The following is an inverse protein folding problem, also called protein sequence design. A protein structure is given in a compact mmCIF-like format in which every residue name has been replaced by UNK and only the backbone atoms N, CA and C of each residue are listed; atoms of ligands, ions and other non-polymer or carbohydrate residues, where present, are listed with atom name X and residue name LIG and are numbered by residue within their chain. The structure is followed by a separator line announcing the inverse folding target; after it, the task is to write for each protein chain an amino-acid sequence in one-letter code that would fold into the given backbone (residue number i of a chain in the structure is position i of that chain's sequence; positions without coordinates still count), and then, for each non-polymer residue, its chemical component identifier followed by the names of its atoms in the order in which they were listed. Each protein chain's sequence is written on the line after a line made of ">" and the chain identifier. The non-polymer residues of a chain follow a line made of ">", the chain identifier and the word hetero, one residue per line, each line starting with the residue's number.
data_IF_947699381105
#
_entry.id   IF_947699381105
#
_cell.length_a   1.000
_cell.length_b   1.000
_cell.length_c   1.000
_cell.angle_alpha   90.00
_cell.angle_beta   90.00
_cell.angle_gamma   90.00
#
_symmetry.space_group_name_H-M   'P 1'
#
loop_
_entity.id
_entity.type
_entity.pdbx_description
1 polymer ?
#
# COMPACT_ATOMS: atom_id res chain seq x y z
N UNK A 1 -8.28 22.59 14.03
CA UNK A 1 -9.80 22.66 15.45
C UNK A 1 -10.72 22.29 14.40
N UNK A 2 -11.61 21.63 14.78
CA UNK A 2 -13.15 21.42 14.37
C UNK A 2 -13.74 22.96 14.21
N UNK A 3 -14.05 22.94 13.22
CA UNK A 3 -14.88 24.54 13.03
C UNK A 3 -16.05 24.67 13.62
N UNK A 4 -15.80 25.77 14.20
CA UNK A 4 -16.70 26.53 15.51
C UNK A 4 -17.96 26.32 15.92
N UNK A 5 -18.69 25.95 14.65
CA UNK A 5 -20.47 25.53 14.81
C UNK A 5 -20.47 24.26 14.35
N UNK A 6 -19.60 23.23 14.74
CA UNK A 6 -19.91 21.83 13.98
C UNK A 6 -19.70 20.82 15.58
N UNK A 7 -20.64 20.50 16.04
CA UNK A 7 -20.73 19.87 17.51
C UNK A 7 -19.53 18.81 17.26
N UNK A 8 -18.98 18.63 18.71
CA UNK A 8 -17.89 17.64 18.35
C UNK A 8 -18.00 15.98 17.90
N UNK A 9 -19.34 15.51 18.38
CA UNK A 9 -19.63 14.31 18.17
C UNK A 9 -19.87 13.89 16.74
N UNK A 10 -20.38 15.02 15.88
CA UNK A 10 -20.19 14.87 14.72
C UNK A 10 -19.31 14.57 13.82
N UNK A 11 -17.90 14.68 14.37
CA UNK A 11 -16.61 14.28 13.57
C UNK A 11 -16.36 12.80 14.52
N UNK A 12 -17.02 11.86 14.02
CA UNK A 12 -16.90 10.58 14.93
C UNK A 12 -15.38 10.10 14.48
N UNK A 13 -14.39 10.39 15.16
CA UNK A 13 -13.15 9.46 15.54
C UNK A 13 -13.36 8.49 16.25
N UNK A 14 -12.98 7.30 15.51
CA UNK A 14 -13.14 5.77 16.47
C UNK A 14 -12.18 5.79 17.55
N UNK A 15 -11.66 7.25 18.30
CA UNK A 15 -10.81 7.02 19.44
C UNK A 15 -12.29 6.58 20.43
N UNK A 16 -11.73 5.50 21.15
CA UNK A 16 -12.66 5.77 22.55
C UNK A 16 -13.82 4.11 21.88
N UNK A 17 -13.51 3.60 20.75
CA UNK A 17 -14.37 2.54 20.19
C UNK A 17 -14.17 1.56 20.85
N UNK A 18 -13.19 1.31 21.80
CA UNK A 18 -12.46 -0.10 21.98
C UNK A 18 -11.49 -0.90 20.84
N UNK A 19 -11.62 -2.42 21.39
CA UNK A 19 -11.21 -3.18 20.55
C UNK A 19 -12.07 -3.66 19.28
N UNK A 20 -12.06 -3.96 18.38
CA UNK A 20 -12.46 -3.79 16.78
C UNK A 20 -13.20 -5.77 17.14
N UNK A 21 -14.60 -4.99 16.25
CA UNK A 21 -15.25 -6.41 16.69
C UNK A 21 -15.14 -7.36 16.22
N UNK A 22 -14.32 -7.44 15.07
CA UNK A 22 -14.05 -8.32 13.79
C UNK A 22 -12.41 -8.51 14.36
N UNK A 23 -11.94 -8.36 15.83
CA UNK A 23 -10.97 -9.28 15.94
C UNK A 23 -10.69 -10.69 16.14
N UNK A 24 -9.89 -11.47 15.61
CA UNK A 24 -10.32 -13.16 15.64
C UNK A 24 -11.19 -13.56 14.38
N UNK A 25 -11.64 -12.98 13.89
CA UNK A 25 -12.91 -13.88 13.16
C UNK A 25 -12.35 -13.64 11.35
N UNK A 26 -11.25 -12.88 11.19
CA UNK A 26 -10.73 -12.72 10.08
C UNK A 26 -9.13 -13.02 9.30
N UNK A 27 -8.64 -13.59 8.87
CA UNK A 27 -7.45 -14.18 8.28
C UNK A 27 -7.31 -13.82 6.95
N UNK A 28 -5.94 -13.49 6.43
CA UNK A 28 -5.14 -13.93 5.03
C UNK A 28 -4.75 -14.74 5.49
N UNK A 29 -4.39 -15.44 4.23
CA UNK A 29 -3.55 -16.75 3.73
C UNK A 29 -2.85 -16.99 2.63
N UNK A 30 -3.48 -16.86 1.73
CA UNK A 30 -2.89 -16.90 0.38
C UNK A 30 -2.59 -15.83 -0.58
N UNK A 31 -1.28 -15.50 -1.22
CA UNK A 31 -0.74 -14.21 -1.41
C UNK A 31 -0.37 -14.32 -3.20
N UNK A 32 -0.45 -13.89 -3.90
CA UNK A 32 -0.57 -13.64 -5.42
C UNK A 32 0.17 -13.08 -5.73
N UNK A 33 1.58 -12.43 -6.74
CA UNK A 33 1.66 -11.93 -7.24
C UNK A 33 2.12 -12.09 -8.96
N UNK A 34 1.36 -10.78 -9.79
CA UNK A 34 2.31 -11.20 -11.53
C UNK A 34 3.11 -10.61 -11.19
N UNK A 35 4.35 -11.10 -12.75
CA UNK A 35 5.35 -10.08 -13.37
C UNK A 35 4.88 -8.66 -13.05
N UNK A 36 6.28 -8.29 -12.95
CA UNK A 36 6.24 -6.81 -12.65
C UNK A 36 6.89 -6.43 -14.51
N UNK A 37 6.65 -5.27 -14.76
CA UNK A 37 7.40 -4.38 -16.42
C UNK A 37 6.75 -2.98 -15.86
N UNK A 38 8.10 -2.27 -16.91
CA UNK A 38 8.19 -0.80 -16.44
C UNK A 38 7.38 0.06 -17.42
N UNK A 39 6.75 -0.35 -18.11
CA UNK A 39 5.20 -0.24 -19.28
C UNK A 39 4.95 -1.48 -19.64
N UNK A 40 3.60 -0.97 -20.67
CA UNK A 40 3.02 -2.23 -21.31
C UNK A 40 3.50 -2.27 -22.90
N UNK A 41 3.71 -3.99 -23.40
CA UNK A 41 4.48 -3.85 -24.35
C UNK A 41 3.09 -4.25 -25.64
N UNK A 42 1.90 -3.86 -25.19
CA UNK A 42 0.76 -3.87 -26.23
C UNK A 42 0.55 -4.82 -26.58
N UNK A 43 0.73 -5.91 -25.61
CA UNK A 43 0.18 -7.56 -25.59
C UNK A 43 -1.34 -7.94 -24.64
N UNK A 44 -1.60 -8.85 -24.92
CA UNK A 44 -3.14 -9.22 -24.14
C UNK A 44 -2.72 -9.93 -23.26
N UNK A 45 -2.36 -10.61 -23.34
CA UNK A 45 -1.00 -11.62 -22.01
C UNK A 45 -0.50 -11.04 -20.92
N UNK A 46 -0.27 -9.71 -21.33
CA UNK A 46 0.75 -8.46 -20.43
C UNK A 46 -0.27 -7.78 -19.86
N UNK A 47 -1.49 -7.53 -20.21
CA UNK A 47 -2.27 -6.67 -19.68
C UNK A 47 -2.57 -6.86 -18.19
N UNK A 48 -3.39 -5.20 -18.25
CA UNK A 48 -3.38 -5.32 -16.48
C UNK A 48 -4.78 -6.21 -16.38
N UNK A 49 -5.81 -6.49 -17.13
CA UNK A 49 -6.53 -7.75 -16.43
C UNK A 49 -5.67 -8.71 -16.43
N UNK A 50 -5.03 -9.53 -17.61
CA UNK A 50 -3.96 -10.57 -17.35
C UNK A 50 -3.12 -10.84 -15.95
N UNK A 51 -2.69 -9.46 -16.08
CA UNK A 51 -1.90 -10.04 -15.10
C UNK A 51 -2.61 -9.67 -13.55
N UNK A 52 -3.62 -9.07 -13.50
CA UNK A 52 -5.00 -9.24 -12.43
C UNK A 52 -4.97 -10.73 -12.15
N UNK A 53 -5.42 -11.51 -13.11
CA UNK A 53 -5.78 -12.81 -13.20
C UNK A 53 -4.72 -13.60 -12.94
N UNK A 54 -3.63 -13.63 -13.20
CA UNK A 54 -1.95 -14.08 -13.10
C UNK A 54 -1.88 -14.04 -11.41
N UNK A 55 -2.05 -13.06 -10.93
CA UNK A 55 -1.70 -12.83 -9.24
C UNK A 55 -3.57 -13.24 -8.23
N UNK A 56 -4.47 -13.58 -9.09
CA UNK A 56 -5.79 -13.94 -8.51
C UNK A 56 -5.27 -15.87 -8.43
N UNK A 57 -4.92 -16.46 -9.93
CA UNK A 57 -4.84 -17.90 -9.72
C UNK A 57 -3.56 -18.24 -8.52
N UNK A 58 -2.33 -16.96 -8.40
CA UNK A 58 -1.68 -17.23 -7.43
C UNK A 58 -1.93 -17.58 -6.13
N UNK A 59 -2.90 -16.40 -5.88
CA UNK A 59 -3.00 -16.74 -4.36
C UNK A 59 -3.69 -17.56 -4.28
N UNK A 60 -5.15 -17.91 -5.21
CA UNK A 60 -5.64 -19.12 -4.91
C UNK A 60 -4.72 -20.73 -4.64
N UNK A 61 -4.02 -20.42 -5.86
CA UNK A 61 -2.86 -21.66 -5.54
C UNK A 61 -1.80 -21.88 -4.08
N UNK A 62 -1.88 -20.27 -3.85
CA UNK A 62 -1.07 -20.71 -2.51
C UNK A 62 -1.41 -20.61 -1.31
N UNK A 63 -2.83 -20.20 -1.40
CA UNK A 63 -4.06 -20.75 -0.25
C UNK A 63 -4.26 -21.85 -0.31
N UNK A 64 -3.61 -22.85 -1.28
CA UNK A 64 -4.27 -24.18 -1.56
C UNK A 64 -5.33 -24.52 -1.62
N UNK A 65 -6.52 -23.81 -2.09
CA UNK A 65 -8.35 -23.87 -2.38
C UNK A 65 -8.38 -23.85 -3.13
N UNK A 66 -9.93 -24.27 -4.09
CA UNK A 66 -10.26 -24.17 -4.92
C UNK A 66 -11.54 -23.04 -5.38
N UNK A 67 -11.41 -22.33 -6.57
CA UNK A 67 -11.32 -21.12 -6.94
C UNK A 67 -13.25 -20.94 -6.60
N UNK A 68 -13.82 -22.29 -6.52
CA UNK A 68 -15.10 -22.61 -5.80
C UNK A 68 -15.81 -22.41 -4.50
N UNK A 69 -14.28 -22.34 -3.98
CA UNK A 69 -14.30 -21.29 -2.75
C UNK A 69 -14.61 -20.26 -2.38
N UNK A 70 -14.75 -19.32 -3.28
CA UNK A 70 -14.24 -18.08 -3.47
C UNK A 70 -15.80 -17.79 -3.31
N UNK A 71 -16.57 -16.80 -2.37
CA UNK A 71 -17.38 -16.34 -2.55
C UNK A 71 -17.93 -14.90 -2.35
N UNK A 72 -16.54 -13.97 -2.01
CA UNK A 72 -16.31 -13.09 -2.28
C UNK A 72 -15.51 -12.29 -2.90
N UNK A 73 -15.51 -10.93 -3.56
CA UNK A 73 -14.00 -10.38 -4.65
C UNK A 73 -14.42 -9.20 -4.47
N UNK A 74 -13.25 -8.83 -3.86
CA UNK A 74 -13.01 -6.97 -3.70
C UNK A 74 -12.14 -6.55 -4.46
N UNK A 75 -12.16 -5.50 -5.58
CA UNK A 75 -10.91 -5.38 -6.78
C UNK A 75 -10.75 -3.61 -6.39
N UNK A 76 -9.49 -3.81 -6.35
CA UNK A 76 -9.34 -2.21 -6.90
C UNK A 76 -9.16 -1.98 -7.83
N UNK A 77 -10.26 -1.30 -8.71
CA UNK A 77 -9.38 -0.68 -10.12
C UNK A 77 -8.80 0.30 -10.52
N UNK A 78 -7.86 0.19 -11.06
CA UNK A 78 -7.16 1.32 -11.21
C UNK A 78 -7.66 2.50 -11.42
N UNK A 79 -7.77 3.49 -10.86
CA UNK A 79 -8.06 4.40 -11.30
C UNK A 79 -7.34 5.76 -12.13
N UNK A 80 -8.00 6.97 -12.96
CA UNK A 80 -7.36 7.43 -13.35
C UNK A 80 -6.26 7.83 -13.35
N UNK A 81 -5.62 8.42 -12.37
CA UNK A 81 -4.36 8.99 -11.99
C UNK A 81 -2.92 8.24 -12.39
N UNK A 82 -2.85 6.98 -13.28
CA UNK A 82 -1.83 6.31 -13.70
C UNK A 82 -1.45 7.65 -15.00
N UNK A 83 -0.19 7.85 -15.10
CA UNK A 83 0.42 8.62 -16.06
C UNK A 83 -0.09 8.02 -17.85
N UNK A 84 -1.08 7.13 -18.19
CA UNK A 84 -1.08 6.71 -18.85
C UNK A 84 -2.61 5.89 -19.68
N UNK A 85 -3.69 6.87 -18.24
CA UNK A 85 -4.83 6.84 -18.85
C UNK A 85 -5.60 7.56 -20.19
N UNK A 86 -4.84 6.83 -21.11
CA UNK A 86 -5.43 7.01 -22.22
C UNK A 86 -7.44 6.31 -22.72
N UNK A 87 -8.20 6.97 -21.94
CA UNK A 87 -9.72 6.41 -22.19
C UNK A 87 -10.15 5.72 -23.43
N UNK A 88 -8.87 5.91 -24.54
CA UNK A 88 -9.01 5.18 -25.74
C UNK A 88 -8.35 4.16 -26.41
N UNK A 89 -7.21 4.14 -25.24
CA UNK A 89 -6.58 2.64 -25.80
C UNK A 89 -7.34 1.81 -26.02
N UNK A 90 -7.21 1.60 -27.76
CA UNK A 90 -7.58 0.50 -28.23
C UNK A 90 -7.32 -1.21 -27.69
N UNK A 91 -8.09 -2.28 -27.40
CA UNK A 91 -7.80 -3.70 -27.37
C UNK A 91 -6.64 -4.19 -28.18
N UNK A 92 -5.52 -4.25 -27.99
CA UNK A 92 -4.39 -4.99 -29.18
C UNK A 92 -4.97 -6.06 -29.70
N UNK A 93 -4.12 -5.81 -31.34
CA UNK A 93 -4.55 -6.95 -31.96
C UNK A 93 -4.68 -8.45 -31.34
N UNK A 94 -5.38 -9.12 -31.64
CA UNK A 94 -5.58 -10.50 -30.99
C UNK A 94 -6.43 -10.64 -30.03
N UNK A 95 -6.96 -9.58 -29.25
CA UNK A 95 -8.04 -9.46 -27.74
C UNK A 95 -8.63 -10.59 -27.65
N UNK A 96 -9.33 -10.82 -29.00
CA UNK A 96 -10.63 -11.81 -28.77
C UNK A 96 -9.99 -13.29 -28.88
N UNK A 97 -8.59 -13.49 -28.95
CA UNK A 97 -8.34 -14.96 -28.81
C UNK A 97 -7.68 -15.39 -27.59
N UNK A 98 -7.91 -14.32 -26.55
CA UNK A 98 -7.30 -13.92 -25.09
C UNK A 98 -8.35 -13.91 -24.35
N UNK A 99 -9.29 -12.78 -24.35
CA UNK A 99 -10.18 -12.65 -23.40
C UNK A 99 -11.41 -12.52 -24.17
N UNK A 100 -12.31 -11.84 -23.79
CA UNK A 100 -13.75 -12.00 -23.56
C UNK A 100 -14.02 -10.25 -23.52
N UNK A 101 -14.46 -9.65 -24.32
CA UNK A 101 -14.66 -8.48 -23.54
C UNK A 101 -15.89 -7.85 -22.67
N UNK A 102 -15.76 -6.98 -22.15
CA UNK A 102 -16.95 -6.37 -21.20
C UNK A 102 -17.34 -5.13 -22.12
N UNK A 103 -18.66 -4.92 -21.30
CA UNK A 103 -19.17 -3.78 -21.64
C UNK A 103 -18.35 -2.16 -21.45
N UNK A 104 -17.64 -2.18 -20.74
CA UNK A 104 -16.71 -1.20 -20.53
C UNK A 104 -15.27 -1.93 -21.49
N UNK A 105 -15.06 -0.73 -22.15
CA UNK A 105 -13.83 -0.79 -23.45
C UNK A 105 -12.70 -1.18 -22.76
N UNK A 106 -12.62 -0.06 -21.64
CA UNK A 106 -10.84 -0.30 -20.93
C UNK A 106 -11.15 -1.85 -19.45
N UNK A 107 -12.08 -1.86 -19.70
CA UNK A 107 -11.84 -3.75 -18.72
C UNK A 107 -10.97 -4.23 -19.55
N UNK A 108 -10.06 -5.09 -18.40
CA UNK A 108 -9.14 -5.92 -18.85
C UNK A 108 -7.60 -5.33 -19.63
N UNK A 109 -7.93 -4.38 -19.87
CA UNK A 109 -6.93 -3.46 -20.77
C UNK A 109 -5.91 -2.84 -19.91
N UNK A 110 -5.94 -1.49 -19.33
CA UNK A 110 -5.72 -0.59 -18.66
C UNK A 110 -6.34 -1.04 -16.71
N UNK A 111 -7.18 -1.60 -16.74
CA UNK A 111 -7.86 -1.89 -15.59
C UNK A 111 -8.38 -3.15 -15.09
N UNK A 112 -8.71 -3.94 -14.02
CA UNK A 112 -9.12 -4.47 -13.84
C UNK A 112 -10.56 -4.74 -13.51
N UNK A 113 -11.41 -4.69 -13.66
CA UNK A 113 -13.29 -4.49 -13.64
C UNK A 113 -13.47 -5.87 -12.60
N UNK A 114 -14.79 -5.82 -11.86
CA UNK A 114 -15.03 -7.32 -11.37
C UNK A 114 -15.93 -8.12 -12.23
N UNK A 115 -16.87 -6.76 -13.07
CA UNK A 115 -17.82 -7.84 -14.66
C UNK A 115 -16.32 -8.36 -15.06
N UNK A 116 -15.41 -7.68 -16.02
CA UNK A 116 -14.39 -8.00 -16.61
C UNK A 116 -13.78 -9.44 -16.09
N UNK A 117 -13.43 -9.31 -14.90
CA UNK A 117 -12.65 -10.70 -14.22
C UNK A 117 -13.83 -12.11 -14.07
N UNK A 118 -15.06 -11.33 -13.44
CA UNK A 118 -16.04 -12.65 -13.64
C UNK A 118 -16.17 -13.23 -14.72
N UNK A 119 -16.12 -12.90 -16.07
CA UNK A 119 -16.34 -12.94 -17.41
C UNK A 119 -15.38 -13.75 -17.54
N UNK A 120 -13.91 -13.69 -17.46
CA UNK A 120 -12.95 -13.72 -17.87
C UNK A 120 -11.90 -15.02 -16.91
N UNK A 121 -12.63 -14.79 -15.84
CA UNK A 121 -12.73 -16.25 -14.78
C UNK A 121 -13.56 -16.71 -14.17
N UNK A 122 -14.50 -18.12 -15.09
CA UNK A 122 -15.68 -18.37 -14.91
C UNK A 122 -15.42 -19.57 -13.29
N UNK A 123 -14.49 -20.03 -13.12
CA UNK A 123 -13.96 -20.72 -12.36
C UNK A 123 -14.47 -20.23 -10.58
N UNK A 124 -14.50 -18.75 -10.91
CA UNK A 124 -15.28 -17.56 -9.68
C UNK A 124 -16.59 -17.92 -9.65
N UNK A 125 -17.36 -19.06 -9.93
CA UNK A 125 -18.99 -19.07 -10.31
C UNK A 125 -19.63 -18.92 -8.98
N UNK A 126 -19.27 -18.65 -7.47
CA UNK A 126 -19.73 -18.92 -6.33
C UNK A 126 -19.12 -17.23 -5.84
N UNK A 127 -18.59 -16.70 -6.21
CA UNK A 127 -18.86 -15.52 -6.03
C UNK A 127 -20.59 -15.03 -5.96
N UNK A 128 -20.78 -13.85 -5.06
CA UNK A 128 -21.86 -13.38 -4.55
C UNK A 128 -21.45 -12.22 -4.03
N UNK A 129 -20.47 -11.61 -3.29
CA UNK A 129 -20.28 -10.75 -2.44
C UNK A 129 -19.25 -9.79 -3.42
N UNK A 130 -19.47 -8.67 -4.15
CA UNK A 130 -18.86 -7.81 -4.66
C UNK A 130 -18.62 -6.41 -4.52
N UNK A 131 -17.62 -6.00 -3.90
CA UNK A 131 -16.98 -4.79 -4.19
C UNK A 131 -16.25 -4.19 -4.97
N UNK A 132 -15.92 -2.82 -5.40
CA UNK A 132 -14.87 -1.97 -6.05
C UNK A 132 -14.09 -1.15 -4.75
N UNK A 133 -12.84 -2.06 -4.48
CA UNK A 133 -12.14 -0.54 -3.62
C UNK A 133 -11.77 0.79 -3.84
N UNK A 134 -11.13 1.29 -3.30
CA UNK A 134 -10.41 2.74 -3.67
C UNK A 134 -9.58 2.60 -3.89
N UNK A 135 -8.74 3.81 -4.08
CA UNK A 135 -7.26 4.31 -4.92
C UNK A 135 -6.23 3.29 -4.03
N UNK A 136 -6.38 2.82 -2.75
CA UNK A 136 -5.15 1.77 -2.59
C UNK A 136 -5.80 0.38 -1.81
N UNK A 137 -5.01 -0.61 -2.15
CA UNK A 137 -5.13 -1.89 -1.63
C UNK A 137 -5.40 -2.30 0.13
N UNK A 138 -5.15 -0.99 0.55
CA UNK A 138 -5.77 -1.26 2.14
C UNK A 138 -7.03 -0.68 2.40
N UNK A 139 -7.32 -0.03 1.33
CA UNK A 139 -9.11 0.22 1.83
C UNK A 139 -9.85 -1.26 1.55
N UNK A 140 -9.26 -2.09 0.45
CA UNK A 140 -9.79 -3.54 -0.14
C UNK A 140 -9.53 -3.78 1.04
N UNK A 141 -8.34 -4.20 1.59
CA UNK A 141 -8.08 -5.52 2.35
C UNK A 141 -9.20 -4.86 3.82
N UNK A 142 -9.26 -3.24 4.04
CA UNK A 142 -10.41 -3.40 5.20
C UNK A 142 -11.54 -3.66 4.83
N UNK A 143 -11.90 -3.29 3.50
CA UNK A 143 -13.46 -4.01 3.22
C UNK A 143 -13.74 -5.35 3.44
N UNK A 144 -12.84 -6.06 2.89
CA UNK A 144 -12.79 -7.70 2.53
C UNK A 144 -12.71 -8.28 4.44
N UNK A 145 -12.13 -8.03 5.04
CA UNK A 145 -11.49 -7.49 6.62
C UNK A 145 -13.10 -7.78 6.70
N UNK A 146 -13.51 -6.71 6.86
CA UNK A 146 -15.09 -6.30 7.67
C UNK A 146 -16.29 -7.23 7.18
N UNK A 147 -16.41 -7.27 6.04
CA UNK A 147 -17.40 -8.61 5.11
C UNK A 147 -16.76 -9.72 5.05
N UNK A 148 -15.93 -10.42 5.53
CA UNK A 148 -15.16 -11.39 6.52
C UNK A 148 -16.22 -11.67 7.95
N UNK A 149 -15.67 -10.36 8.20
CA UNK A 149 -15.85 -10.68 10.05
C UNK A 149 -17.68 -10.49 10.56
N UNK A 150 -18.34 -9.47 9.21
CA UNK A 150 -19.42 -9.67 9.44
C UNK A 150 -20.42 -10.72 8.93
N UNK A 151 -19.92 -11.84 8.25
CA UNK A 151 -20.36 -13.37 7.76
C UNK A 151 -21.37 -12.63 6.35
N UNK A 152 -20.93 -11.68 5.55
CA UNK A 152 -21.25 -11.16 3.90
C UNK A 152 -20.63 -12.12 3.18
N UNK A 153 -19.21 -12.56 3.68
CA UNK A 153 -18.41 -13.78 2.76
C UNK A 153 -17.91 -14.58 3.29
N UNK A 154 -17.66 -15.96 3.24
CA UNK A 154 -16.61 -16.96 3.79
C UNK A 154 -15.27 -17.00 3.47
N UNK A 155 -14.94 -16.41 2.16
CA UNK A 155 -13.70 -16.81 1.66
C UNK A 155 -13.93 -15.51 0.57
N UNK A 156 -13.42 -14.21 0.82
CA UNK A 156 -13.05 -12.96 -0.17
C UNK A 156 -11.49 -12.89 -0.62
N UNK A 157 -11.68 -12.89 -2.13
CA UNK A 157 -10.55 -12.58 -2.55
C UNK A 157 -10.50 -10.96 -2.67
N UNK A 158 -9.05 -10.21 -2.40
CA UNK A 158 -9.09 -9.10 -2.84
C UNK A 158 -8.12 -9.35 -3.89
N UNK A 159 -8.03 -8.39 -4.90
CA UNK A 159 -7.02 -7.86 -5.99
C UNK A 159 -6.86 -6.31 -6.59
N UNK A 160 -5.79 -6.59 -6.78
CA UNK A 160 -5.36 -4.60 -7.19
C UNK A 160 -4.38 -5.39 -8.54
N UNK A 161 -4.92 -4.27 -9.55
CA UNK A 161 -3.53 -3.71 -10.64
C UNK A 161 -3.22 -2.92 -10.72
N UNK A 162 -1.64 -2.29 -10.57
CA UNK A 162 -1.25 -1.31 -10.81
C UNK A 162 -0.53 -1.17 -12.08
N UNK A 163 -1.44 -0.12 -12.95
CA UNK A 163 -0.86 0.09 -14.59
C UNK A 163 0.48 1.34 -14.18
N UNK A 164 1.05 1.32 -15.56
CA UNK A 164 1.95 2.32 -15.65
C UNK A 164 2.15 2.10 -17.27
N UNK A 165 0.96 2.21 -18.50
CA UNK A 165 0.78 1.85 -19.96
C UNK A 165 2.26 2.57 -20.71
N UNK A 166 2.48 3.84 -20.42
CA UNK A 166 3.27 4.71 -21.08
C UNK A 166 4.78 4.54 -20.04
N UNK A 167 5.02 3.89 -18.99
CA UNK A 167 6.27 3.53 -19.00
C UNK A 167 7.01 5.33 -18.10
N UNK A 168 6.01 6.22 -17.46
CA UNK A 168 6.59 7.47 -16.87
C UNK A 168 6.29 7.44 -15.77
N UNK A 169 6.62 7.88 -15.08
CA UNK A 169 6.14 8.76 -13.92
C UNK A 169 4.92 10.14 -13.91
N UNK A 170 4.04 10.45 -12.89
CA UNK A 170 3.24 11.35 -13.31
C UNK A 170 3.53 12.36 -14.10
N UNK A 171 3.28 12.72 -14.90
CA UNK A 171 3.87 13.62 -15.62
C UNK A 171 2.19 14.74 -15.33
N UNK A 172 2.45 14.95 -13.86
CA UNK A 172 1.59 15.71 -13.10
C UNK A 172 1.29 16.42 -13.80
N UNK A 173 1.60 17.40 -14.12
CA UNK A 173 0.67 18.30 -14.46
C UNK A 173 1.06 19.61 -15.60
N UNK A 174 1.13 18.58 -16.56
CA UNK A 174 0.69 19.02 -17.73
C UNK A 174 -0.67 19.97 -18.27
N UNK A 175 -0.75 20.83 -19.41
CA UNK A 175 -2.83 21.29 -19.48
C UNK A 175 -3.18 19.95 -19.41
N UNK A 176 -3.44 18.58 -19.73
CA UNK A 176 -4.38 18.21 -19.22
C UNK A 176 -4.94 18.05 -17.57
N UNK A 177 -3.85 18.49 -16.44
CA UNK A 177 -3.92 18.65 -15.27
C UNK A 177 -5.03 19.63 -14.73
N UNK A 178 -4.61 20.90 -15.78
CA UNK A 178 -5.34 22.42 -15.87
C UNK A 178 -6.51 22.04 -15.83
N UNK A 179 -7.27 20.91 -16.99
CA UNK A 179 -8.65 21.12 -16.97
C UNK A 179 -9.38 20.18 -15.95
N UNK A 180 -8.49 19.32 -15.55
CA UNK A 180 -8.87 18.08 -14.56
C UNK A 180 -8.42 18.25 -13.21
N UNK A 181 -7.56 19.75 -12.83
CA UNK A 181 -7.68 19.71 -11.48
C UNK A 181 -8.58 20.06 -10.60
N UNK A 182 -9.09 19.08 -9.86
CA UNK A 182 -9.76 19.32 -8.56
C UNK A 182 -9.15 19.68 -7.10
N UNK A 183 -9.67 20.39 -5.84
CA UNK A 183 -8.49 20.10 -5.04
C UNK A 183 -7.77 20.57 -4.56
N UNK A 184 -6.39 20.40 -4.20
CA UNK A 184 -5.04 20.58 -4.04
C UNK A 184 -4.52 20.49 -5.86
N UNK A 185 -5.01 19.81 -7.04
CA UNK A 185 -4.13 20.17 -7.69
C UNK A 185 -4.47 20.90 -8.49
N UNK A 186 -5.71 21.65 -8.10
CA UNK A 186 -5.98 22.51 -8.74
C UNK A 186 -4.84 24.00 -8.76
N UNK A 187 -4.31 24.02 -7.64
CA UNK A 187 -3.41 25.12 -7.12
C UNK A 187 -2.09 24.82 -7.58
N UNK A 188 -1.42 23.56 -7.36
CA UNK A 188 0.28 23.26 -7.22
C UNK A 188 0.18 23.14 -8.86
N UNK A 189 -0.79 22.92 -10.19
CA UNK A 189 -0.96 23.00 -11.14
C UNK A 189 -0.11 24.05 -11.95
N UNK A 190 -0.69 25.22 -11.42
CA UNK A 190 -0.15 26.20 -11.92
C UNK A 190 0.84 26.89 -11.60
N UNK A 191 1.71 26.24 -10.83
CA UNK A 191 3.42 26.52 -10.17
C UNK A 191 4.00 25.28 -10.99
N UNK A 192 3.56 24.22 -11.56
CA UNK A 192 3.89 23.38 -12.24
C UNK A 192 5.28 22.36 -11.22
N UNK A 193 4.33 22.42 -10.23
CA UNK A 193 5.13 21.44 -9.21
C UNK A 193 4.86 19.78 -9.08
N UNK A 194 5.96 19.11 -9.16
CA UNK A 194 6.19 18.12 -9.47
C UNK A 194 5.12 17.19 -8.41
N UNK A 195 4.81 16.15 -7.98
CA UNK A 195 4.04 15.24 -7.40
C UNK A 195 4.64 14.87 -6.07
N UNK A 196 6.45 14.92 -6.35
CA UNK A 196 6.87 15.23 -4.64
C UNK A 196 6.86 16.44 -3.80
N UNK A 197 6.49 17.52 -4.49
CA UNK A 197 6.94 18.80 -4.36
C UNK A 197 5.76 19.19 -3.36
N UNK A 198 4.92 18.91 -2.50
CA UNK A 198 4.15 18.80 -1.49
C UNK A 198 4.66 18.05 -0.55
N UNK A 199 4.93 16.77 -0.38
CA UNK A 199 6.13 16.19 0.61
C UNK A 199 7.51 16.58 0.71
N UNK A 200 7.80 17.74 -0.17
CA UNK A 200 9.37 18.10 -0.04
C UNK A 200 8.81 19.50 1.14
N UNK A 201 8.17 19.80 0.82
CA UNK A 201 7.54 20.93 1.61
C UNK A 201 7.57 20.86 2.86
N UNK A 202 6.97 19.97 3.45
CA UNK A 202 6.63 19.47 4.76
C UNK A 202 7.12 19.18 5.26
N UNK A 203 8.27 17.75 4.62
CA UNK A 203 8.96 17.48 4.97
C UNK A 203 10.61 18.86 5.33
N UNK A 204 10.47 19.81 4.97
CA UNK A 204 11.41 20.93 4.92
C UNK A 204 10.98 21.04 6.52
N UNK A 205 9.77 21.88 6.30
CA UNK A 205 9.25 22.10 7.15
C UNK A 205 9.28 21.52 9.04
N UNK A 206 9.54 19.91 8.52
CA UNK A 206 9.83 19.22 10.04
C UNK A 206 10.86 19.47 10.22
N UNK A 207 11.62 19.17 9.49
CA UNK A 207 13.52 19.29 9.41
C UNK A 207 13.75 20.59 10.39
N UNK A 208 12.99 21.66 9.83
CA UNK A 208 13.67 23.04 10.61
C UNK A 208 13.05 22.82 12.01
N UNK A 209 11.54 22.47 12.15
CA UNK A 209 10.83 22.32 13.42
C UNK A 209 12.06 21.79 14.29
N UNK A 210 12.21 20.30 13.53
CA UNK A 210 12.68 19.14 14.38
C UNK A 210 14.87 19.09 15.00
N UNK A 211 15.35 20.17 14.12
CA UNK A 211 16.59 20.47 13.69
C UNK A 211 17.36 19.21 13.49
N UNK A 212 16.56 18.69 12.06
CA UNK A 212 16.93 17.51 11.13
C UNK A 212 17.09 17.52 9.67
N UNK A 213 17.72 16.90 8.84
CA UNK A 213 17.62 17.50 7.55
C UNK A 213 17.75 16.07 6.75
N UNK A 214 17.62 16.28 5.16
CA UNK A 214 17.86 15.73 4.90
C UNK A 214 18.85 14.04 4.35
N UNK A 215 19.49 14.20 4.45
CA UNK A 215 21.08 13.39 4.65
C UNK A 215 20.91 11.86 4.91
N UNK A 216 19.73 12.18 6.59
CA UNK A 216 19.12 11.06 7.96
C UNK A 216 18.50 10.15 6.68
N UNK A 217 17.95 10.63 5.66
CA UNK A 217 17.32 9.22 4.92
C UNK A 217 18.12 8.78 4.13
N UNK A 218 19.44 8.74 4.09
CA UNK A 218 19.97 8.54 2.92
C UNK A 218 19.90 6.36 3.32
N UNK A 219 20.22 6.09 4.79
CA UNK A 219 20.24 4.73 5.68
C UNK A 219 18.70 3.80 5.42
N UNK A 220 18.05 4.82 5.42
CA UNK A 220 16.59 4.36 5.11
C UNK A 220 16.81 3.86 3.88
N UNK A 221 16.99 4.99 2.36
CA UNK A 221 16.36 4.62 1.08
C UNK A 221 17.29 3.33 0.77
N UNK A 222 18.59 3.16 1.23
CA UNK A 222 19.70 2.34 1.30
C UNK A 222 19.22 0.66 1.30
N UNK A 223 18.81 0.56 2.91
CA UNK A 223 17.70 -0.45 3.55
C UNK A 223 16.83 -0.50 2.84
N UNK A 224 16.15 0.20 2.02
CA UNK A 224 14.72 -0.10 1.33
C UNK A 224 15.21 -0.73 -0.23
N UNK A 225 16.24 -0.30 -0.98
CA UNK A 225 16.79 -1.34 -1.96
C UNK A 225 17.13 -2.42 -1.92
N UNK A 226 18.02 -2.82 -0.90
CA UNK A 226 18.62 -3.98 -0.14
C UNK A 226 17.66 -4.91 -0.12
N UNK A 227 16.58 -4.47 0.71
CA UNK A 227 15.59 -5.15 1.09
C UNK A 227 14.26 -5.62 -0.11
N UNK A 228 14.48 -4.61 -0.83
CA UNK A 228 13.75 -5.13 -2.17
C UNK A 228 14.43 -5.78 -3.56
N UNK A 229 15.61 -6.12 -3.39
CA UNK A 229 16.81 -6.56 -4.32
C UNK A 229 16.40 -7.82 -3.36
N UNK A 230 15.75 -8.58 -2.29
CA UNK A 230 16.13 -10.00 -2.00
C UNK A 230 14.29 -10.27 -2.30
N UNK A 231 13.22 -9.80 -2.82
CA UNK A 231 12.17 -10.00 -3.37
C UNK A 231 11.77 -10.22 -4.57
N UNK A 232 11.91 -11.91 -4.69
CA UNK A 232 12.12 -12.01 -6.30
C UNK A 232 11.11 -11.84 -7.22
N UNK A 233 9.67 -11.20 -6.90
CA UNK A 233 8.57 -10.35 -7.28
C UNK A 233 9.04 -8.83 -7.87
N UNK A 234 9.77 -8.28 -6.97
CA UNK A 234 10.26 -7.14 -7.49
C UNK A 234 10.83 -6.69 -8.41
N UNK A 235 10.34 -4.88 -9.05
CA UNK A 235 11.06 -4.51 -9.96
C UNK A 235 12.67 -5.02 -10.76
N UNK A 236 12.81 -3.87 -9.07
CA UNK A 236 14.68 -4.12 -9.12
C UNK A 236 15.45 -5.44 -9.71
N UNK A 237 15.13 -6.26 -9.09
CA UNK A 237 15.39 -7.45 -8.78
C UNK A 237 15.46 -8.33 -9.77
N UNK A 238 14.11 -8.42 -10.33
CA UNK A 238 14.08 -8.92 -11.79
C UNK A 238 14.50 -7.97 -13.21
N UNK A 239 14.70 -6.50 -12.65
CA UNK A 239 15.19 -5.98 -13.96
C UNK A 239 16.63 -4.84 -13.83
N UNK A 240 16.69 -4.46 -12.64
CA UNK A 240 17.54 -3.40 -12.51
C UNK A 240 18.26 -4.10 -10.91
N UNK A 241 18.86 -4.96 -10.59
CA UNK A 241 19.48 -5.75 -9.63
C UNK A 241 20.91 -4.95 -9.04
N UNK A 242 20.36 -3.53 -9.09
CA UNK A 242 21.84 -2.55 -8.77
C UNK A 242 21.50 -2.48 -7.09
N UNK A 243 22.51 -2.68 -6.33
CA UNK A 243 22.34 -1.42 -4.93
C UNK A 243 22.51 -0.33 -5.49
N UNK A 244 22.17 0.54 -4.29
CA UNK A 244 22.49 2.14 -4.06
C UNK A 244 23.22 1.95 -3.12
N UNK A 245 24.13 3.13 -2.59
CA UNK A 245 25.55 3.60 -1.79
C UNK A 245 24.64 4.86 -1.09
N UNK A 246 24.91 5.01 0.02
CA UNK A 246 24.46 6.15 0.63
C UNK A 246 25.53 7.53 -0.26
N UNK A 247 26.27 7.51 -0.57
CA UNK A 247 26.68 8.03 -1.99
C UNK A 247 26.04 8.86 -2.77
N UNK A 248 25.58 7.53 -3.30
CA UNK A 248 24.82 7.59 -5.04
C UNK A 248 23.86 8.63 -4.11
N UNK A 249 23.25 8.20 -3.27
CA UNK A 249 21.76 8.88 -2.41
C UNK A 249 22.10 10.55 -1.76
N UNK A 250 23.22 11.16 -1.89
CA UNK A 250 23.78 12.49 -1.02
C UNK A 250 23.93 13.23 -2.24
N UNK A 251 24.28 12.39 -3.10
CA UNK A 251 24.80 13.53 -4.35
C UNK A 251 23.70 13.28 -5.84
N UNK A 252 22.73 12.17 -5.39
CA UNK A 252 21.30 12.57 -6.82
C UNK A 252 20.62 13.92 -6.62
N UNK A 253 20.39 13.84 -7.79
CA UNK A 253 20.15 14.79 -8.23
C UNK A 253 18.33 15.10 -7.93
N UNK A 254 17.97 16.57 -7.62
CA UNK A 254 17.09 16.28 -7.27
C UNK A 254 15.93 16.53 -8.49
N UNK A 255 14.67 16.50 -7.80
CA UNK A 255 13.63 16.65 -7.86
C UNK A 255 12.50 17.86 -8.01
N UNK A 256 12.91 18.28 -6.61
CA UNK A 256 12.24 19.17 -6.02
C UNK A 256 12.55 19.20 -4.84
N UNK A 257 13.36 20.01 -4.62
CA UNK A 257 14.61 20.25 -3.19
C UNK A 257 13.45 20.61 -2.07
N UNK A 258 14.17 19.65 -1.29
CA UNK A 258 14.96 18.66 -0.76
C UNK A 258 14.36 17.13 -1.05
N UNK A 259 13.16 17.03 -2.09
CA UNK A 259 13.19 15.83 -2.86
C UNK A 259 14.23 15.11 -3.91
N UNK A 260 14.77 14.42 -4.19
CA UNK A 260 16.14 14.12 -5.08
C UNK A 260 15.20 12.56 -5.65
N UNK A 261 16.10 12.20 -6.30
CA UNK A 261 15.26 11.14 -7.94
C UNK A 261 15.32 9.90 -6.46
N UNK A 262 15.89 9.55 -5.58
CA UNK A 262 15.53 8.44 -4.91
C UNK A 262 14.57 8.35 -3.85
N UNK A 263 13.78 9.67 -3.36
CA UNK A 263 12.44 9.90 -2.63
C UNK A 263 11.76 9.41 -3.48
N UNK A 264 11.55 9.25 -4.44
CA UNK A 264 10.74 9.07 -5.61
C UNK A 264 10.31 7.44 -5.76
N UNK A 265 9.41 6.62 -5.65
CA UNK A 265 9.18 5.38 -6.06
C UNK A 265 9.26 5.54 -7.40
N UNK A 266 9.81 4.37 -8.38
CA UNK A 266 9.63 4.47 -9.88
C UNK A 266 8.28 3.56 -10.26
N UNK A 267 7.49 3.81 -10.76
CA UNK A 267 5.53 3.77 -11.75
C UNK A 267 6.55 2.48 -12.35
N UNK A 268 5.56 0.91 -11.81
CA UNK A 268 5.54 -0.24 -12.70
C UNK A 268 4.30 -0.84 -13.19
N UNK A 269 4.04 -2.07 -13.79
CA UNK A 269 3.11 -2.23 -14.08
C UNK A 269 3.07 -3.74 -12.94
N UNK A 270 2.24 -3.98 -12.25
CA UNK A 270 2.08 -5.26 -11.61
C UNK A 270 0.48 -5.63 -11.17
N UNK A 271 0.63 -6.87 -10.57
CA UNK A 271 -0.72 -6.69 -9.54
C UNK A 271 -0.83 -7.95 -8.81
N UNK A 272 -1.64 -7.68 -7.29
CA UNK A 272 -1.19 -8.24 -6.16
C UNK A 272 -2.96 -8.88 -5.81
N UNK A 273 -3.14 -10.35 -5.31
CA UNK A 273 -3.97 -10.87 -4.55
C UNK A 273 -3.67 -11.41 -3.82
N UNK A 274 -5.08 -11.29 -2.51
CA UNK A 274 -5.01 -12.07 -1.43
C UNK A 274 -5.88 -12.72 -0.99
N UNK A 275 -5.84 -13.59 -0.59
CA UNK A 275 -7.08 -14.68 0.12
C UNK A 275 -7.04 -14.31 1.62
N UNK A 276 -8.49 -13.76 1.95
CA UNK A 276 -9.19 -13.23 3.33
C UNK A 276 -10.10 -14.45 3.70
N UNK A 277 -10.29 -14.86 4.57
CA UNK A 277 -11.28 -16.29 5.63
C UNK A 277 -11.67 -16.06 7.02
N UNK A 278 -12.41 -16.99 7.43
CA UNK A 278 -12.49 -17.28 8.90
C UNK A 278 -11.31 -18.08 8.55
N UNK A 279 -11.19 -18.15 10.23
CA UNK A 279 -10.03 -18.74 10.89
C UNK A 279 -10.27 -20.30 10.81
N UNK A 280 -11.61 -20.58 10.97
CA UNK A 280 -12.03 -21.52 10.81
C UNK A 280 -11.36 -22.64 9.55
N UNK A 281 -12.27 -22.02 8.22
CA UNK A 281 -11.96 -22.17 7.21
C UNK A 281 -9.71 -22.43 7.42
N UNK A 282 -9.68 -21.54 7.37
CA UNK A 282 -7.98 -21.39 7.17
C UNK A 282 -7.17 -22.70 7.54
N UNK A 283 -7.88 -23.50 8.70
CA UNK A 283 -7.49 -24.55 8.48
C UNK A 283 -7.41 -25.96 7.73
N UNK A 284 -7.90 -25.90 6.92
CA UNK A 284 -7.43 -26.89 5.51
C UNK A 284 -6.89 -26.04 4.57
N UNK A 285 -6.45 -24.50 4.84
CA UNK A 285 -5.81 -23.89 3.83
C UNK A 285 -3.79 -24.28 4.10
N UNK A 286 -3.39 -24.27 3.30
CA UNK A 286 -1.93 -24.30 3.30
C UNK A 286 -0.65 -23.94 3.70
N UNK A 287 -1.17 -22.25 3.80
CA UNK A 287 -0.66 -21.44 4.26
C UNK A 287 -0.85 -20.91 5.78
N UNK A 288 0.14 -20.54 6.44
CA UNK A 288 -0.74 -20.35 8.31
C UNK A 288 -1.53 -18.90 8.05
N UNK A 289 -2.59 -19.02 9.06
CA UNK A 289 -3.11 -17.87 8.92
C UNK A 289 -2.83 -16.88 9.91
N UNK A 290 -2.62 -15.52 8.93
CA UNK A 290 -2.09 -14.32 9.49
C UNK A 290 -3.82 -13.40 10.28
N UNK A 291 -4.01 -13.16 11.38
CA UNK A 291 -4.60 -12.63 12.07
C UNK A 291 -5.19 -10.40 11.61
N UNK A 292 -5.77 -10.34 11.38
CA UNK A 292 -6.20 -8.70 11.41
C UNK A 292 -6.59 -8.55 12.65
N UNK A 293 -5.67 -7.80 13.68
CA UNK A 293 -6.13 -7.55 15.09
C UNK A 293 -6.88 -5.75 15.02
N UNK A 294 -6.59 -5.29 13.78
CA UNK A 294 -7.59 -4.31 13.69
C UNK A 294 -7.13 -3.33 12.58
N UNK A 295 -7.83 -2.52 11.79
CA UNK A 295 -7.77 -1.45 11.31
C UNK A 295 -8.05 -0.69 11.50
N UNK A 296 -7.45 0.98 10.80
CA UNK A 296 -7.94 2.60 10.91
C UNK A 296 -8.01 2.82 9.96
N UNK A 297 -8.54 4.41 9.63
CA UNK A 297 -8.58 5.37 8.08
C UNK A 297 -8.54 6.55 9.48
N UNK A 298 -7.33 7.26 8.31
CA UNK A 298 -7.30 9.07 8.31
C UNK A 298 -7.97 9.56 7.17
N UNK A 299 -8.50 10.37 7.43
CA UNK A 299 -9.18 11.39 6.63
C UNK A 299 -8.62 12.82 6.66
N UNK A 300 -8.37 13.40 5.78
CA UNK A 300 -7.68 15.18 5.75
C UNK A 300 -9.20 15.67 6.82
N UNK A 301 -8.84 16.48 7.15
CA UNK A 301 -9.87 17.59 8.34
C UNK A 301 -10.07 18.77 7.09
N UNK A 302 -9.55 18.87 6.37
CA UNK A 302 -9.91 19.69 5.46
C UNK A 302 -9.34 19.46 4.24
N UNK A 303 -10.62 20.18 3.24
CA UNK A 303 -10.07 19.81 1.74
C UNK A 303 -9.00 20.68 1.41
N UNK A 304 -8.56 21.19 2.29
CA UNK A 304 -7.65 21.98 1.90
C UNK A 304 -6.15 21.92 0.64
N UNK A 305 -5.65 22.84 0.49
CA UNK A 305 -4.58 23.07 -0.81
C UNK A 305 -3.76 22.06 -0.83
N UNK A 306 -3.27 22.56 0.65
CA UNK A 306 -1.84 21.25 0.80
C UNK A 306 -1.87 20.84 2.22
N UNK A 307 -1.45 19.68 2.82
CA UNK A 307 -1.79 19.39 4.08
C UNK A 307 -0.02 20.27 4.75
N UNK A 308 -1.03 20.68 6.45
CA UNK A 308 0.02 21.31 6.96
C UNK A 308 0.46 20.45 7.72
N UNK A 309 2.29 20.24 8.08
CA UNK A 309 2.76 20.00 8.96
C UNK A 309 2.35 19.15 10.33
N UNK A 310 1.58 19.99 11.08
CA UNK A 310 0.58 19.39 11.96
C UNK A 310 -0.50 18.41 11.87
N UNK A 311 -1.28 18.75 10.57
CA UNK A 311 -2.12 18.14 10.25
C UNK A 311 -1.62 16.69 9.68
N UNK A 312 -0.57 16.50 9.02
CA UNK A 312 0.30 15.40 9.12
C UNK A 312 0.61 14.66 10.56
N UNK A 313 1.01 15.37 11.30
CA UNK A 313 1.17 15.02 12.74
C UNK A 313 0.14 14.48 13.32
N UNK A 314 -1.16 15.08 13.57
CA UNK A 314 -2.17 15.04 14.13
C UNK A 314 -2.76 13.61 13.63
N UNK A 315 -2.73 13.48 12.13
CA UNK A 315 -3.24 12.48 11.66
C UNK A 315 -2.83 10.65 11.47
N UNK A 316 -1.64 11.05 11.31
CA UNK A 316 -0.87 10.07 12.33
C UNK A 316 -0.67 9.62 13.66
N UNK A 317 -0.91 10.84 14.16
CA UNK A 317 -0.62 10.16 15.76
C UNK A 317 -2.50 9.93 16.26
N UNK A 318 -3.19 10.07 15.27
CA UNK A 318 -4.71 9.52 15.62
C UNK A 318 -4.55 8.17 14.74
N UNK A 319 -4.11 8.21 13.65
CA UNK A 319 -3.80 6.37 13.14
C UNK A 319 -3.11 5.53 14.17
N UNK A 320 -2.32 5.77 14.86
CA UNK A 320 -1.63 5.42 15.56
C UNK A 320 -2.64 5.42 16.75
N UNK A 321 -3.29 5.59 17.40
CA UNK A 321 -4.31 5.52 18.55
C UNK A 321 -5.53 4.65 18.17
N UNK A 322 -6.12 4.55 16.72
CA UNK A 322 -7.32 4.04 16.29
C UNK A 322 -6.71 2.57 15.91
N UNK A 323 -5.16 2.16 15.54
CA UNK A 323 -4.65 1.19 15.33
C UNK A 323 -4.51 -0.20 16.52
N UNK A 324 -4.14 1.09 17.74
CA UNK A 324 -3.64 0.28 18.99
C UNK A 324 -5.12 0.27 19.84
N UNK A 325 -5.91 0.68 20.21
CA UNK A 325 -7.19 0.86 20.85
C UNK A 325 -7.67 -0.90 19.90
N UNK A 326 -7.64 -0.61 18.82
CA UNK A 326 -8.65 -1.74 18.00
C UNK A 326 -7.61 -2.60 18.09
N UNK A 327 -6.96 -2.61 18.40
CA UNK A 327 -6.09 -4.51 18.61
C UNK A 327 -5.83 -4.77 19.84
N UNK A 328 -6.10 -3.92 20.76
CA UNK A 328 -5.75 -3.59 22.35
C UNK A 328 -4.31 -4.49 22.52
N UNK A 329 -2.81 -3.87 21.68
CA UNK A 329 -2.05 -4.05 21.45
C UNK A 329 -1.35 -2.46 21.74
N UNK A 330 0.09 -2.43 22.32
CA UNK A 330 0.89 -0.87 21.73
C UNK A 330 2.28 -0.75 20.85
N UNK A 331 2.64 0.29 21.03
CA UNK A 331 3.74 0.32 20.24
C UNK A 331 5.13 -0.63 20.14
N UNK A 332 5.31 -0.98 21.49
CA UNK A 332 6.32 -1.97 21.58
C UNK A 332 6.10 -3.39 21.53
N UNK A 333 4.78 -3.51 21.38
CA UNK A 333 4.33 -4.82 20.21
C UNK A 333 4.75 -5.20 19.47
N UNK A 334 5.02 -4.24 18.27
CA UNK A 334 5.38 -4.67 17.23
C UNK A 334 6.57 -4.81 16.64
N UNK A 335 6.98 -6.02 16.17
CA UNK A 335 8.02 -6.66 15.71
C UNK A 335 8.84 -5.91 14.23
N UNK A 336 7.85 -5.33 13.36
CA UNK A 336 8.42 -4.31 12.78
C UNK A 336 6.99 -3.72 12.03
N UNK A 337 7.11 -2.59 11.01
CA UNK A 337 6.78 -1.67 10.49
C UNK A 337 6.97 -1.75 8.83
N UNK A 338 6.04 -2.08 8.00
CA UNK A 338 5.96 -1.75 6.71
C UNK A 338 4.67 -0.76 6.60
N UNK A 339 5.01 0.46 6.77
CA UNK A 339 4.28 1.68 6.10
C UNK A 339 4.10 1.90 4.87
N UNK A 340 3.48 2.64 4.43
CA UNK A 340 4.08 3.59 2.87
C UNK A 340 5.15 4.55 2.72
N UNK A 341 5.86 4.63 1.84
CA UNK A 341 7.24 4.97 1.42
C UNK A 341 7.18 5.38 -0.14
N UNK A 342 6.06 5.71 -0.69
CA UNK A 342 5.91 6.16 -2.37
C UNK A 342 6.75 7.95 -2.38
N UNK A 343 6.56 8.41 -1.35
CA UNK A 343 7.40 9.15 -1.24
C UNK A 343 8.44 9.13 0.13
N UNK A 344 9.48 8.64 0.39
CA UNK A 344 10.53 8.39 0.68
C UNK A 344 10.16 9.28 2.42
N UNK A 345 9.98 11.02 1.97
CA UNK A 345 10.33 11.95 2.71
C UNK A 345 8.68 11.82 3.70
N UNK A 346 7.67 11.34 3.73
CA UNK A 346 6.63 11.30 4.44
C UNK A 346 6.64 9.97 5.28
N UNK A 347 7.44 8.97 4.89
CA UNK A 347 7.79 7.67 6.09
C UNK A 347 7.81 7.99 7.36
N UNK A 348 8.40 9.04 8.00
CA UNK A 348 8.78 9.43 9.29
C UNK A 348 7.63 9.72 10.28
N UNK A 349 6.61 10.14 9.52
CA UNK A 349 5.03 10.50 9.78
C UNK A 349 4.73 9.55 10.33
N UNK A 350 4.56 8.36 9.70
CA UNK A 350 3.98 7.30 10.07
C UNK A 350 4.55 6.41 10.79
N UNK A 351 5.94 6.04 10.98
CA UNK A 351 6.85 5.81 12.58
C UNK A 351 6.73 6.74 13.96
N UNK A 352 6.49 7.53 13.52
CA UNK A 352 6.35 8.70 14.68
C UNK A 352 4.72 8.94 15.27
N UNK A 353 3.55 8.32 14.37
CA UNK A 353 2.56 8.36 14.62
C UNK A 353 2.23 7.01 14.95
N UNK A 354 2.74 6.30 15.06
CA UNK A 354 2.74 4.55 15.30
C UNK A 354 3.69 4.67 16.51
N UNK A 355 3.96 5.56 17.18
CA UNK A 355 5.83 5.66 18.22
C UNK A 355 6.68 4.36 17.92
N UNK A 356 6.68 3.68 16.56
CA UNK A 356 7.67 2.83 16.66
C UNK A 356 9.05 3.03 16.82
N UNK A 357 9.31 2.45 17.90
CA UNK A 357 10.93 2.39 18.30
C UNK A 357 10.87 3.85 19.16
N UNK A 358 10.45 4.23 19.93
CA UNK A 358 9.84 5.89 19.83
C UNK A 358 11.08 6.25 21.14
N UNK A 359 10.97 5.15 22.01
CA UNK A 359 11.99 4.89 23.36
C UNK A 359 11.02 6.32 24.39
N UNK A 360 10.26 6.76 24.25
CA UNK A 360 8.95 7.92 25.22
C UNK A 360 9.47 9.29 24.09
N UNK A 361 10.11 9.47 23.53
CA UNK A 361 10.16 10.50 22.34
C UNK A 361 8.62 10.42 21.94
N UNK A 362 7.92 11.53 21.43
CA UNK A 362 6.96 11.98 20.91
C UNK A 362 7.16 12.30 19.29
N UNK A 363 7.78 13.37 19.11
CA UNK A 363 8.13 13.80 17.46
C UNK A 363 9.61 13.93 17.54
N UNK A 364 10.32 13.91 16.00
CA UNK A 364 11.88 14.16 15.72
C UNK A 364 12.46 13.21 15.81
N UNK A 365 12.07 12.24 15.94
CA UNK A 365 13.13 10.66 16.23
C UNK A 365 13.45 9.95 15.26
N UNK A 366 12.35 10.06 14.18
CA UNK A 366 12.29 8.96 13.64
C UNK A 366 13.55 9.03 12.26
N UNK A 367 14.23 10.64 11.91
CA UNK A 367 15.36 10.33 11.55
C UNK A 367 16.78 9.81 12.04
N UNK A 368 16.62 9.99 13.62
CA UNK A 368 17.54 9.90 14.00
C UNK A 368 17.98 8.09 14.13
N UNK A 369 16.36 7.41 14.13
CA UNK A 369 16.35 6.01 14.31
C UNK A 369 16.39 5.81 12.41
N UNK A 370 16.64 6.45 11.61
CA UNK A 370 16.98 5.67 10.18
C UNK A 370 18.75 5.49 10.35
N UNK A 371 19.18 6.39 10.80
CA UNK A 371 20.66 6.53 11.11
C UNK A 371 21.53 5.24 12.04
N UNK A 372 20.34 4.51 12.68
CA UNK A 372 20.86 3.38 13.64
C UNK A 372 20.21 1.96 12.48
N UNK A 373 20.55 0.75 13.06
CA UNK A 373 20.16 -0.27 12.39
C UNK A 373 18.83 -0.98 12.10
N UNK A 374 18.27 -0.53 11.18
CA UNK A 374 16.76 -0.61 10.85
C UNK A 374 16.65 -1.59 10.13
N UNK A 375 17.75 -2.44 9.50
CA UNK A 375 17.47 -3.56 8.92
C UNK A 375 16.55 -4.91 9.27
N UNK A 376 16.52 -6.01 8.69
CA UNK A 376 16.10 -7.28 8.77
C UNK A 376 16.88 -7.79 10.04
N UNK A 377 18.32 -7.38 10.01
CA UNK A 377 18.93 -8.25 11.48
C UNK A 377 18.86 -7.17 12.27
N UNK A 378 18.51 -5.77 12.24
CA UNK A 378 18.28 -5.17 13.50
C UNK A 378 17.32 -4.97 14.75
N UNK A 379 17.35 -4.54 15.02
CA UNK A 379 16.60 -4.90 16.63
C UNK A 379 14.82 -3.90 16.41
N UNK A 380 15.36 -3.21 15.98
CA UNK A 380 13.73 -2.41 14.82
C UNK A 380 13.70 -2.24 13.44
N UNK A 381 12.99 -3.34 13.17
CA UNK A 381 12.97 -3.50 11.37
C UNK A 381 12.15 -2.59 10.81
N UNK A 382 12.67 -1.33 10.22
CA UNK A 382 11.65 -0.62 9.46
C UNK A 382 11.96 -0.74 7.82
N UNK A 383 10.46 -1.27 7.32
CA UNK A 383 10.58 -1.42 5.92
C UNK A 383 10.89 -3.19 5.74
N UNK A 384 11.03 -3.91 6.11
CA UNK A 384 11.44 -5.16 5.56
C UNK A 384 10.83 -5.29 3.92
N UNK A 385 10.21 -4.86 4.02
CA UNK A 385 9.19 -5.00 2.23
C UNK A 385 10.56 -4.50 1.34
N UNK A 386 11.09 -3.92 1.94
CA UNK A 386 11.67 -2.39 0.86
C UNK A 386 10.77 -1.11 -0.08
N UNK A 387 9.80 -1.96 0.47
CA UNK A 387 8.50 -0.34 0.01
C UNK A 387 8.40 -0.67 -1.30
N UNK A 388 7.69 0.72 -1.39
CA UNK A 388 7.54 1.01 -3.34
C UNK A 388 8.75 1.08 -3.53
N UNK A 389 9.79 2.05 -3.08
CA UNK A 389 11.06 2.78 -3.19
C UNK A 389 12.30 1.27 -3.89
N UNK A 390 11.79 0.15 -2.95
CA UNK A 390 13.10 -1.03 -2.89
C UNK A 390 12.57 -2.07 -4.36
N UNK A 391 10.96 -1.57 -4.63
CA UNK A 391 10.38 -2.70 -5.50
C UNK A 391 9.65 -2.40 -7.10
N UNK A 392 9.69 -0.86 -6.58
CA UNK A 392 8.73 0.08 -7.89
C UNK A 392 7.26 0.00 -7.26
N UNK A 393 6.73 0.99 -7.70
CA UNK A 393 5.45 1.76 -7.38
C UNK A 393 4.12 0.66 -7.99
N UNK A 394 4.02 0.34 -6.37
CA UNK A 394 2.74 -0.83 -7.01
C UNK A 394 1.66 -0.71 -5.38
N UNK A 395 1.87 0.10 -4.34
CA UNK A 395 1.14 0.40 -3.39
C UNK A 395 0.28 -0.19 -2.35
N UNK A 396 1.14 -1.78 -2.31
CA UNK A 396 1.13 -2.94 -1.90
C UNK A 396 2.15 -4.19 -1.21
N UNK A 397 3.42 -4.14 -1.71
CA UNK A 397 4.38 -4.69 -1.22
C UNK A 397 4.64 -4.80 0.37
N UNK A 398 4.23 -3.54 1.02
CA UNK A 398 4.41 -3.52 2.64
C UNK A 398 3.22 -4.20 3.07
N UNK A 399 1.87 -4.74 2.48
CA UNK A 399 0.68 -5.15 3.03
C UNK A 399 1.11 -7.04 2.65
N UNK A 400 1.85 -7.11 1.59
CA UNK A 400 1.96 -8.23 0.90
C UNK A 400 2.91 -8.95 1.79
N UNK A 401 4.16 -8.26 2.11
CA UNK A 401 5.97 -8.74 3.08
C UNK A 401 4.82 -9.03 4.58
N UNK A 402 4.23 -8.05 5.09
CA UNK A 402 3.69 -8.23 6.27
C UNK A 402 2.79 -9.24 6.12
N UNK A 403 2.09 -9.75 5.57
CA UNK A 403 1.51 -11.23 5.61
C UNK A 403 2.66 -12.60 5.64
N UNK A 404 3.94 -12.17 4.59
CA UNK A 404 4.81 -13.41 4.46
C UNK A 404 5.50 -13.70 5.63
N UNK A 405 5.83 -12.21 6.40
CA UNK A 405 6.57 -12.22 7.45
C UNK A 405 5.64 -12.97 8.30
N UNK A 406 4.66 -12.82 8.67
CA UNK A 406 4.40 -13.50 9.79
C UNK A 406 3.70 -14.90 9.42
N UNK A 407 3.87 -15.68 8.19
CA UNK A 407 4.09 -16.83 7.41
C UNK A 407 5.02 -17.52 8.03
N UNK A 408 6.08 -16.78 8.34
CA UNK A 408 7.58 -17.20 8.30
C UNK A 408 8.24 -17.53 7.01
N UNK A 409 7.51 -16.84 5.56
CA UNK A 409 8.30 -17.10 4.63
C UNK A 409 8.75 -15.50 3.40
N UNK A 410 9.10 -14.46 4.10
CA UNK A 410 9.20 -13.45 3.47
C UNK A 410 10.74 -13.95 3.23
N UNK A 411 11.04 -13.24 1.91
CA UNK A 411 12.51 -13.25 1.18
C UNK A 411 13.02 -12.70 1.92
N UNK A 412 12.68 -11.35 2.83
CA UNK A 412 13.43 -10.54 3.53
C UNK A 412 13.01 -10.24 5.05
N UNK A 413 13.25 -12.05 5.17
CA UNK A 413 12.38 -12.27 6.73
C UNK A 413 13.19 -11.55 7.83
N UNK A 414 12.61 -10.80 8.75
CA UNK A 414 13.25 -10.23 10.07
C UNK A 414 14.04 -11.42 10.79
N UNK A 415 14.86 -11.19 11.55
CA UNK A 415 15.45 -12.09 12.43
C UNK A 415 14.90 -12.35 13.53
N UNK A 416 13.94 -11.18 14.06
CA UNK A 416 13.52 -11.65 15.05
C UNK A 416 11.82 -12.16 15.30
N UNK A 417 11.37 -12.64 16.06
CA UNK A 417 10.41 -13.39 16.15
C UNK A 417 9.09 -12.50 15.49
N UNK A 418 8.80 -12.80 14.07
CA UNK A 418 7.44 -11.81 13.57
C UNK A 418 6.16 -12.65 14.06
N UNK A 419 5.68 -11.44 15.15
CA UNK A 419 4.51 -11.39 15.93
C UNK A 419 3.40 -10.86 15.57
N UNK A 420 3.57 -9.50 15.67
CA UNK A 420 2.68 -8.77 15.11
C UNK A 420 3.63 -7.87 14.43
N UNK A 421 2.82 -7.28 13.69
CA UNK A 421 3.20 -6.22 12.56
C UNK A 421 1.98 -5.23 11.83
N UNK A 422 2.76 -3.95 11.72
CA UNK A 422 1.86 -2.95 10.67
C UNK A 422 1.82 -2.85 9.73
N UNK A 423 1.09 -2.39 8.60
CA UNK A 423 0.86 -2.29 6.80
C UNK A 423 -0.20 -1.00 6.87
N UNK A 424 0.56 0.02 6.05
CA UNK A 424 -0.81 0.70 5.57
C UNK A 424 -0.16 1.60 4.18
N UNK A 425 -1.17 2.67 3.70
CA UNK A 425 -0.79 3.27 2.55
C UNK A 425 -2.27 4.09 2.57
N UNK A 426 -2.04 5.24 1.91
CA UNK A 426 -0.65 6.05 0.66
C UNK A 426 -0.05 7.14 1.75
N UNK A 427 -1.13 8.26 2.23
CA UNK A 427 -0.56 9.22 2.76
C UNK A 427 -0.58 9.81 4.16
N UNK A 428 -0.26 10.18 4.95
CA UNK A 428 -0.36 10.12 6.43
C UNK A 428 -1.01 11.09 6.28
N UNK A 429 -1.75 12.10 6.10
CA UNK A 429 -3.37 13.06 5.70
C UNK A 429 -4.36 11.84 5.61
N UNK A 430 -4.36 10.69 4.82
CA UNK A 430 -5.49 9.89 4.22
C UNK A 430 -4.66 8.33 4.09
N UNK A 431 -4.67 8.04 5.34
CA UNK A 431 -4.04 6.78 5.22
C UNK A 431 -5.03 5.58 5.66
N UNK A 432 -4.85 4.58 5.11
CA UNK A 432 -5.58 2.67 5.65
C UNK A 432 -4.61 2.19 6.04
N UNK A 433 -4.46 1.60 7.22
CA UNK A 433 -3.29 0.67 8.13
C UNK A 433 -4.63 -0.31 9.02
N UNK A 434 -3.56 -1.39 8.76
CA UNK A 434 -4.14 -2.82 9.57
C UNK A 434 -2.87 -3.35 10.19
N UNK A 435 -3.11 -3.96 11.96
CA UNK A 435 -2.47 -4.51 12.57
C UNK A 435 -3.06 -5.93 12.29
N UNK A 436 -1.82 -6.75 12.25
CA UNK A 436 -1.71 -8.03 11.79
C UNK A 436 -0.82 -8.86 13.02
N UNK A 437 -1.35 -10.25 13.09
CA UNK A 437 -0.47 -11.27 14.12
C UNK A 437 -0.42 -12.76 13.66
N UNK A 438 0.54 -12.88 13.50
CA UNK A 438 1.05 -14.24 13.44
C UNK A 438 0.25 -15.68 14.29
N UNK A 439 -0.59 -14.67 15.53
CA UNK A 439 -1.33 -15.59 16.76
C UNK A 439 -2.80 -15.26 16.35
N UNK A 440 -3.75 -16.00 17.06
CA UNK A 440 -5.29 -15.87 17.63
C UNK A 440 -4.84 -14.72 18.54
N UNK A 441 -5.60 -13.48 18.50
CA UNK A 441 -5.72 -12.84 19.61
C UNK A 441 -6.02 -12.89 20.62
N UNK A 442 -5.64 -12.61 22.24
CA UNK A 442 -5.87 -12.78 23.46
C UNK A 442 -7.31 -12.52 23.82
#
# INVERSE_FOLDING_TARGET
>A
MPHPGVPRDWFRSRDGMGRWQGQGKVVATGVGTSPTARRWDEKPETSMGAMTIIAIRKAIADAGISPDEIDGLVLTPESTTGSSNDPNTPPPAGWEQHFKMASFPQAGITRGDIDWILLNMPELKNVKFVMNGNICMSVSFVAAAEAVARGLTKTCLVARGWHNLAGRYYVGVGASALNTASGRGKYSSLWGMPACGTTAMVFEEYCRKYGKNHDQMANFVVTQRRNGLMNPDGYYSQHRPEMITVEDYLTARWIAKPANIYDNDLPIMAALAVVFTTPERAKNHKQKPVYVLSHGQTRPASLGVAPTLEQWEESTDRMGRILYEGAGVGPDDLAFENMYDGFTLFHQFHLEGLRYAARGEKRGYALDLYETDIGIEGPNPVSPSGGNNGNGRTRWWNHRDTILQLQGRSPSQIKKKAEIGVSGAPMPDACDALIWSSTPPV
#
